data_IF_231415732889
#
_entry.id   IF_231415732889
#
_cell.length_a   1.000
_cell.length_b   1.000
_cell.length_c   1.000
_cell.angle_alpha   90.00
_cell.angle_beta   90.00
_cell.angle_gamma   90.00
#
_symmetry.space_group_name_H-M   'P 1'
#
loop_
_entity.id
_entity.type
_entity.pdbx_description
1 polymer ?
#
# COMPACT_ATOMS: atom_id res chain seq x y z
N UNK A 1 3.89 16.12 7.21
CA UNK A 1 2.67 17.53 6.23
C UNK A 1 1.48 16.30 5.46
N UNK A 2 0.71 16.92 5.95
CA UNK A 2 -0.72 15.96 5.52
C UNK A 2 -0.81 15.95 3.85
N UNK A 3 -1.36 14.50 3.79
CA UNK A 3 -1.36 14.69 1.87
C UNK A 3 -2.66 15.08 1.75
N UNK A 4 -2.33 15.92 0.02
CA UNK A 4 -3.40 16.40 -0.66
C UNK A 4 -4.74 15.61 -0.68
N UNK A 5 -5.80 16.14 -0.68
CA UNK A 5 -7.23 15.68 -1.06
C UNK A 5 -7.34 15.00 -2.45
N UNK A 6 -6.26 15.84 -3.42
CA UNK A 6 -6.32 15.93 -4.71
C UNK A 6 -5.54 14.65 -5.12
N UNK A 7 -4.42 14.51 -4.25
CA UNK A 7 -3.49 13.04 -4.45
C UNK A 7 -3.93 12.13 -3.95
N UNK A 8 -4.96 11.89 -3.43
CA UNK A 8 -5.73 11.00 -2.71
C UNK A 8 -6.66 10.29 -3.38
N UNK A 9 -7.43 11.28 -3.80
CA UNK A 9 -8.65 11.01 -5.19
C UNK A 9 -7.73 10.21 -6.11
N UNK A 10 -6.75 10.56 -6.64
CA UNK A 10 -5.64 10.30 -7.63
C UNK A 10 -5.57 8.82 -7.30
N UNK A 11 -5.57 8.77 -6.03
CA UNK A 11 -4.33 7.48 -5.48
C UNK A 11 -5.84 6.17 -6.08
N UNK A 12 -6.94 6.57 -5.00
CA UNK A 12 -8.05 5.78 -5.23
C UNK A 12 -8.57 5.66 -6.41
N UNK A 13 -8.32 6.57 -7.03
CA UNK A 13 -9.14 6.03 -8.77
C UNK A 13 -7.69 4.95 -9.13
N UNK A 14 -6.36 5.05 -9.08
CA UNK A 14 -5.20 4.50 -9.47
C UNK A 14 -5.80 3.25 -9.20
N UNK A 15 -5.87 2.41 -7.93
CA UNK A 15 -6.23 1.21 -7.36
C UNK A 15 -7.69 1.14 -7.37
N UNK A 16 -8.19 1.46 -8.24
CA UNK A 16 -9.97 1.35 -8.03
C UNK A 16 -10.29 0.13 -8.58
N UNK A 17 -9.42 -1.10 -8.96
CA UNK A 17 -9.25 -2.52 -9.01
C UNK A 17 -8.81 -3.25 -8.18
N UNK A 18 -8.88 -2.28 -6.81
CA UNK A 18 -8.46 -3.43 -5.66
C UNK A 18 -9.50 -3.74 -4.96
N UNK A 19 -10.04 -4.79 -4.36
CA UNK A 19 -10.80 -5.56 -3.95
C UNK A 19 -10.85 -4.83 -2.39
N UNK A 20 -12.79 -4.42 -2.29
CA UNK A 20 -12.76 -4.15 -0.90
C UNK A 20 -12.02 -2.89 -0.26
N UNK A 21 -11.43 -1.93 -1.72
CA UNK A 21 -10.78 -0.69 -1.18
C UNK A 21 -11.45 0.09 -0.21
N UNK A 22 -10.79 0.34 1.00
CA UNK A 22 -11.41 1.32 1.88
C UNK A 22 -10.20 2.41 2.46
N UNK A 23 -10.40 3.46 2.93
CA UNK A 23 -9.44 4.44 3.62
C UNK A 23 -9.87 4.69 4.61
N UNK A 24 -8.77 5.28 5.48
CA UNK A 24 -9.00 5.46 7.02
C UNK A 24 -8.38 7.06 6.96
N UNK A 25 -8.86 8.04 7.61
CA UNK A 25 -7.83 9.58 7.65
C UNK A 25 -7.43 8.69 9.10
N UNK A 26 -6.16 9.30 9.34
CA UNK A 26 -5.18 8.93 10.44
C UNK A 26 -4.30 10.44 10.69
N UNK A 27 -4.65 11.18 11.61
CA UNK A 27 -3.16 12.39 12.11
C UNK A 27 -2.87 13.19 10.36
N UNK A 28 -3.95 13.09 9.65
CA UNK A 28 -3.95 13.97 8.70
C UNK A 28 -3.24 13.14 7.19
N UNK A 29 -2.88 11.84 7.65
CA UNK A 29 -3.04 11.15 6.56
C UNK A 29 -3.41 9.75 5.94
N UNK A 30 -3.94 9.55 5.23
CA UNK A 30 -4.86 8.13 4.80
C UNK A 30 -4.32 6.73 4.56
N UNK A 31 -5.00 5.73 5.62
CA UNK A 31 -4.48 4.59 5.65
C UNK A 31 -5.45 4.15 4.25
N UNK A 32 -4.61 2.92 3.61
CA UNK A 32 -5.58 2.10 2.70
C UNK A 32 -5.48 1.01 3.02
N UNK A 33 -6.63 0.25 2.72
CA UNK A 33 -7.23 -1.16 3.07
C UNK A 33 -8.08 -2.18 2.23
N UNK A 34 -7.81 -3.42 1.95
CA UNK A 34 -8.14 -4.47 1.02
C UNK A 34 -8.64 -5.06 2.00
N UNK A 35 -10.56 -5.19 1.53
CA UNK A 35 -10.91 -5.74 2.30
C UNK A 35 -10.17 -6.57 4.34
N UNK A 36 -10.08 -5.48 4.65
CA UNK A 36 -9.97 -5.18 6.17
C UNK A 36 -8.65 -5.29 6.33
N UNK A 37 -7.74 -5.68 5.07
CA UNK A 37 -6.44 -5.56 5.24
C UNK A 37 -5.82 -4.34 5.15
N UNK A 38 -5.08 -3.66 6.42
CA UNK A 38 -3.97 -2.40 6.27
C UNK A 38 -2.59 -2.83 5.04
N UNK A 39 -2.67 -2.42 4.08
CA UNK A 39 -1.69 -2.24 2.94
C UNK A 39 -0.57 -1.26 2.91
N UNK A 40 -0.95 -0.25 3.52
CA UNK A 40 -0.42 0.82 3.88
C UNK A 40 -1.17 2.55 3.33
N UNK A 41 -0.35 2.94 2.64
CA UNK A 41 -1.31 4.29 2.45
C UNK A 41 -0.34 5.51 1.83
N UNK A 42 -1.41 6.61 1.85
CA UNK A 42 -0.80 7.74 1.32
C UNK A 42 -0.12 8.56 2.77
N UNK A 43 1.28 9.01 2.63
CA UNK A 43 2.45 10.18 3.39
C UNK A 43 2.38 10.59 2.41
N UNK A 44 2.26 12.02 2.96
CA UNK A 44 3.05 13.24 2.00
C UNK A 44 3.12 13.36 0.95
N UNK A 45 1.34 12.92 0.39
CA UNK A 45 1.69 12.99 -1.13
C UNK A 45 2.60 11.99 -1.82
N UNK A 46 2.76 10.64 -1.03
CA UNK A 46 3.18 9.21 -1.44
C UNK A 46 2.01 8.49 -1.02
N UNK A 47 2.03 7.40 -1.93
CA UNK A 47 1.52 6.49 -2.13
C UNK A 47 3.06 5.33 -1.40
N UNK A 48 2.61 4.65 -0.26
CA UNK A 48 3.77 3.64 0.40
C UNK A 48 3.02 2.01 0.78
N UNK A 49 3.32 1.03 0.20
CA UNK A 49 3.08 0.13 0.67
C UNK A 49 3.85 -1.02 1.10
N UNK A 50 3.39 -1.62 2.50
CA UNK A 50 4.18 -2.17 3.07
C UNK A 50 5.25 -3.09 2.72
N UNK A 51 6.29 -3.41 3.28
CA UNK A 51 7.59 -4.20 2.44
C UNK A 51 6.97 -5.74 2.62
N UNK A 52 6.88 -6.36 2.17
CA UNK A 52 6.90 -7.73 1.82
C UNK A 52 7.91 -8.39 0.79
N UNK A 53 7.79 -9.65 0.54
CA UNK A 53 8.42 -10.41 -0.38
C UNK A 53 7.74 -9.95 -1.94
N UNK A 54 6.54 -9.55 -2.16
CA UNK A 54 5.99 -9.17 -3.13
C UNK A 54 6.33 -7.78 -3.46
N UNK A 55 6.18 -6.64 -2.48
CA UNK A 55 6.59 -5.32 -2.46
C UNK A 55 7.79 -4.88 -3.02
N UNK A 56 8.81 -5.34 -2.32
CA UNK A 56 10.12 -5.79 -2.54
C UNK A 56 10.28 -6.42 -3.78
N UNK A 57 9.68 -6.95 -4.00
CA UNK A 57 10.45 -7.67 -5.65
C UNK A 57 9.87 -6.59 -6.84
N UNK A 58 8.53 -6.26 -6.92
CA UNK A 58 7.83 -4.93 -7.87
C UNK A 58 8.64 -3.70 -7.24
N UNK A 59 8.88 -3.24 -6.29
CA UNK A 59 8.93 -2.12 -6.40
C UNK A 59 10.49 -1.75 -5.54
N UNK A 60 11.64 -0.91 -6.55
CA UNK A 60 12.68 -1.01 -6.63
C UNK A 60 13.24 0.24 -4.87
N UNK A 61 11.94 1.33 -4.90
CA UNK A 61 12.51 2.51 -4.14
C UNK A 61 11.72 2.33 -2.67
N UNK A 62 12.10 3.13 -1.94
CA UNK A 62 11.52 2.72 -0.19
C UNK A 62 11.73 4.15 0.05
N UNK A 63 10.93 4.06 1.29
CA UNK A 63 10.59 5.95 1.69
C UNK A 63 9.95 5.44 3.14
N UNK A 64 10.12 6.60 4.19
CA UNK A 64 10.19 6.31 5.12
C UNK A 64 8.81 6.95 5.42
N UNK A 65 7.66 6.44 5.79
CA UNK A 65 6.52 7.19 5.84
C UNK A 65 6.76 8.56 6.83
N UNK A 66 7.04 8.23 8.03
CA UNK A 66 7.51 9.27 9.33
C UNK A 66 8.87 9.11 10.04
N UNK A 67 9.20 10.55 10.31
CA UNK A 67 10.51 9.68 11.23
C UNK A 67 10.28 8.34 12.61
N UNK A 68 11.21 7.96 12.36
CA UNK A 68 11.53 6.80 13.08
C UNK A 68 10.85 5.67 12.69
N UNK A 69 10.07 5.49 11.67
CA UNK A 69 9.28 4.39 11.14
C UNK A 69 10.08 3.67 10.30
N UNK A 70 9.61 2.34 9.98
CA UNK A 70 10.25 1.17 9.26
C UNK A 70 10.30 1.80 7.54
N UNK A 71 11.48 1.81 6.94
CA UNK A 71 10.98 1.81 5.32
C UNK A 71 9.98 1.19 4.74
N UNK A 72 9.23 1.51 4.10
CA UNK A 72 8.42 1.23 2.90
C UNK A 72 8.41 0.86 1.51
N UNK A 73 7.91 0.19 0.92
CA UNK A 73 8.10 0.68 -0.87
C UNK A 73 7.23 1.55 -1.54
N UNK A 74 8.12 2.82 -1.92
CA UNK A 74 7.37 3.83 -2.53
C UNK A 74 6.85 3.23 -4.32
N UNK A 75 5.97 3.64 -3.76
CA UNK A 75 4.98 3.32 -5.27
C UNK A 75 5.51 4.46 -6.42
N UNK A 76 5.88 4.21 -7.43
CA UNK A 76 6.81 5.33 -8.66
C UNK A 76 5.86 4.68 -9.89
N UNK A 77 4.50 3.85 -9.78
CA UNK A 77 3.85 3.82 -11.20
C UNK A 77 2.82 4.39 -11.14
N UNK A 78 2.23 4.27 -12.72
CA UNK A 78 0.97 4.42 -12.83
C UNK A 78 0.22 3.90 -13.53
N UNK A 79 0.48 2.60 -13.22
CA UNK A 79 -0.01 0.84 -13.88
C UNK A 79 -1.17 0.77 -13.31
N UNK A 80 -2.71 1.00 -13.05
CA UNK A 80 -3.42 0.37 -12.11
C UNK A 80 -3.52 -1.09 -12.36
N UNK A 81 -3.34 -1.44 -12.61
CA UNK A 81 -3.93 -3.19 -12.83
C UNK A 81 -2.79 -4.00 -12.79
N UNK A 82 -1.16 -3.08 -12.84
CA UNK A 82 -0.16 -3.89 -12.45
C UNK A 82 -0.26 -3.78 -10.43
N UNK A 83 -0.65 -2.30 -10.26
CA UNK A 83 -1.12 -2.08 -8.52
C UNK A 83 -1.91 -2.83 -8.05
N UNK A 84 -2.92 -2.85 -8.34
CA UNK A 84 -3.97 -3.79 -7.77
C UNK A 84 -3.55 -5.33 -7.92
N UNK A 85 -2.89 -6.07 -8.61
CA UNK A 85 -2.08 -7.29 -8.40
C UNK A 85 -1.32 -7.12 -7.58
N UNK A 86 -0.29 -6.04 -7.24
CA UNK A 86 0.55 -6.31 -6.74
C UNK A 86 -0.29 -5.67 -4.59
N UNK A 87 -1.27 -5.06 -4.75
CA UNK A 87 -2.06 -5.37 -3.74
C UNK A 87 -2.33 -6.62 -3.33
N UNK A 88 -2.64 -6.99 -3.92
CA UNK A 88 -3.31 -8.62 -3.46
C UNK A 88 -2.88 -9.12 -3.46
N UNK A 89 -1.26 -9.39 -3.83
CA UNK A 89 -0.13 -10.05 -3.32
C UNK A 89 -0.04 -9.81 -2.12
N UNK A 90 0.44 -8.49 -1.34
CA UNK A 90 0.50 -7.84 -0.49
C UNK A 90 0.01 -8.57 0.78
N UNK A 91 -1.68 -8.27 0.26
CA UNK A 91 -2.46 -8.66 1.40
C UNK A 91 -2.40 -10.35 1.42
N UNK A 92 -2.39 -10.68 0.85
CA UNK A 92 -2.63 -12.22 0.66
C UNK A 92 -1.29 -12.92 1.50
N UNK A 93 0.15 -11.92 1.54
CA UNK A 93 1.30 -12.78 2.57
C UNK A 93 0.87 -11.69 4.02
N UNK A 94 0.16 -10.55 3.82
CA UNK A 94 -0.45 -9.76 5.08
C UNK A 94 -0.94 -10.90 6.10
N UNK A 95 -1.74 -11.49 5.29
CA UNK A 95 -2.92 -12.55 6.03
C UNK A 95 -2.36 -13.80 6.41
N UNK A 96 -0.89 -13.61 6.15
CA UNK A 96 -0.49 -15.47 6.03
C UNK A 96 -1.14 -16.23 4.66
N UNK A 97 -0.63 -15.91 3.94
CA UNK A 97 -0.51 -16.58 2.44
C UNK A 97 0.17 -17.78 1.98
N UNK A 98 -0.25 -18.46 1.64
CA UNK A 98 0.60 -20.21 0.82
C UNK A 98 1.76 -20.00 1.24
N UNK A 99 2.46 -19.13 1.23
CA UNK A 99 4.61 -19.41 1.60
C UNK A 99 4.36 -19.38 3.15
N UNK A 100 3.35 -18.47 3.83
CA UNK A 100 3.52 -18.75 5.33
C UNK A 100 3.05 -19.68 6.22
N UNK A 101 1.89 -20.39 5.15
CA UNK A 101 1.14 -21.26 5.57
C UNK A 101 2.43 -22.33 5.50
N UNK A 102 3.09 -22.82 4.62
CA UNK A 102 3.63 -23.73 4.64
C UNK A 102 4.71 -23.34 5.60
N UNK A 103 4.60 -22.64 6.22
CA UNK A 103 5.72 -23.15 7.52
C UNK A 103 5.18 -23.59 8.94
N UNK A 104 3.71 -23.55 8.91
CA UNK A 104 3.73 -23.75 10.36
C UNK A 104 3.57 -25.23 10.82
#
# INVERSE_FOLDING_TARGET
MASSQGYLEYVLDLLSGVEGLATRKMMGEHLLYSEGTLFDGVYDDRLLIKETPASASALGATAVPYEGARPMRLVDSDDGDALSRLVGAVCAELRGGPARRACR
#
